data_IF_814173076420
#
_entry.id   IF_814173076420
#
_cell.length_a   1.000
_cell.length_b   1.000
_cell.length_c   1.000
_cell.angle_alpha   90.00
_cell.angle_beta   90.00
_cell.angle_gamma   90.00
#
_symmetry.space_group_name_H-M   'P 1'
#
loop_
_entity.id
_entity.type
_entity.pdbx_description
1 polymer ?
#
# COMPACT_ATOMS: atom_id res chain seq x y z
N UNK A 1 -27.74 -2.73 2.87
CA UNK A 1 -26.59 -1.82 3.07
C UNK A 1 -27.59 -0.63 3.64
N UNK A 2 -27.77 -0.29 2.28
CA UNK A 2 -28.97 0.75 2.68
C UNK A 2 -29.76 1.20 3.90
N UNK A 3 -29.91 0.26 4.50
CA UNK A 3 -31.14 0.38 5.62
C UNK A 3 -30.49 0.82 7.02
N UNK A 4 -28.88 1.33 7.00
CA UNK A 4 -28.55 2.12 8.03
C UNK A 4 -28.86 3.35 8.01
N UNK A 5 -28.41 4.15 7.08
CA UNK A 5 -28.37 5.60 6.44
C UNK A 5 -30.12 5.93 7.10
N UNK A 6 -31.21 5.12 6.53
CA UNK A 6 -32.86 5.08 6.38
C UNK A 6 -33.05 5.60 7.33
N UNK A 7 -32.83 4.42 8.70
CA UNK A 7 -33.11 4.50 9.70
C UNK A 7 -32.22 5.34 10.91
N UNK A 8 -31.63 6.11 10.75
CA UNK A 8 -30.44 7.04 11.13
C UNK A 8 -30.46 8.13 10.99
N UNK A 9 -31.49 9.45 10.97
CA UNK A 9 -31.65 10.51 10.15
C UNK A 9 -29.92 11.36 10.45
N UNK A 10 -29.76 11.32 12.32
CA UNK A 10 -28.21 11.94 11.97
C UNK A 10 -27.57 11.70 11.32
N UNK A 11 -26.63 10.45 11.00
CA UNK A 11 -25.71 9.91 10.33
C UNK A 11 -26.72 10.65 8.85
N UNK A 12 -27.28 10.68 7.92
CA UNK A 12 -27.80 11.14 6.56
C UNK A 12 -27.38 12.68 6.90
N UNK A 13 -27.23 13.27 8.48
CA UNK A 13 -27.11 14.87 8.29
C UNK A 13 -25.80 14.87 8.12
N UNK A 14 -25.07 14.41 9.03
CA UNK A 14 -23.77 14.27 8.80
C UNK A 14 -22.99 13.76 7.69
N UNK A 15 -23.30 12.92 7.43
CA UNK A 15 -22.96 12.49 5.64
C UNK A 15 -23.10 13.73 4.93
N UNK A 16 -24.35 14.34 4.85
CA UNK A 16 -24.34 15.45 3.47
C UNK A 16 -23.77 16.52 4.31
N UNK A 17 -23.06 16.91 5.15
CA UNK A 17 -22.39 17.92 5.80
C UNK A 17 -21.03 17.58 5.51
N UNK A 18 -20.45 16.26 5.64
CA UNK A 18 -19.48 15.73 5.12
C UNK A 18 -18.93 15.97 3.66
N UNK A 19 -19.90 15.18 2.91
CA UNK A 19 -20.06 15.40 1.73
C UNK A 19 -19.53 17.00 0.94
N UNK A 20 -20.71 17.88 1.72
CA UNK A 20 -20.28 19.30 1.15
C UNK A 20 -18.45 19.85 1.85
N UNK A 21 -18.20 19.36 2.77
CA UNK A 21 -16.80 19.69 3.37
C UNK A 21 -15.97 19.48 1.98
N UNK A 22 -15.93 18.29 1.71
CA UNK A 22 -14.87 17.23 0.32
C UNK A 22 -15.15 18.18 -1.33
N UNK A 23 -16.86 18.44 -1.17
CA UNK A 23 -16.44 19.27 -2.81
C UNK A 23 -15.70 20.60 -3.14
N UNK A 24 -14.57 19.64 -2.94
CA UNK A 24 -12.86 20.87 -4.09
C UNK A 24 -12.87 20.51 -5.04
N UNK A 25 -13.73 19.61 -6.07
CA UNK A 25 -13.03 19.13 -7.23
C UNK A 25 -12.39 17.85 -7.38
N UNK A 26 -11.50 17.69 -6.67
CA UNK A 26 -10.70 17.29 -6.06
C UNK A 26 -10.93 15.31 -7.07
N UNK A 27 -11.93 15.24 -6.10
CA UNK A 27 -12.63 13.82 -6.74
C UNK A 27 -13.58 13.84 -7.39
N UNK A 28 -13.35 13.27 -8.33
CA UNK A 28 -14.64 13.21 -9.52
C UNK A 28 -15.85 12.90 -9.00
N UNK A 29 -16.27 11.80 -7.98
CA UNK A 29 -17.35 11.73 -7.05
C UNK A 29 -17.25 11.55 -6.15
N UNK A 30 -18.13 11.61 -5.16
CA UNK A 30 -18.27 11.58 -3.69
C UNK A 30 -19.34 10.60 -3.09
N UNK A 31 -18.96 9.71 -2.10
CA UNK A 31 -20.00 9.32 -1.77
C UNK A 31 -20.07 8.61 -0.18
N UNK A 32 -21.55 8.34 -0.07
CA UNK A 32 -21.63 7.95 1.28
C UNK A 32 -21.64 6.00 1.68
N UNK A 33 -20.78 5.57 2.80
CA UNK A 33 -20.49 4.16 2.70
C UNK A 33 -20.74 3.96 3.88
N UNK A 34 -20.84 2.45 4.27
CA UNK A 34 -20.81 1.80 6.08
C UNK A 34 -19.84 1.03 5.71
N UNK A 35 -18.85 1.16 5.83
CA UNK A 35 -17.47 0.50 6.46
C UNK A 35 -17.28 -0.62 7.49
N UNK A 36 -18.01 -0.29 8.78
CA UNK A 36 -17.84 -1.33 9.76
C UNK A 36 -19.53 -1.22 10.14
N UNK A 37 -20.07 -2.38 10.78
CA UNK A 37 -21.05 -2.64 11.68
C UNK A 37 -20.48 -3.78 12.83
N UNK A 38 -21.87 -3.70 13.86
CA UNK A 38 -21.38 -4.66 14.97
C UNK A 38 -21.84 -6.01 14.54
N UNK A 39 -21.88 -6.51 13.26
CA UNK A 39 -22.78 -8.28 12.57
C UNK A 39 -21.54 -8.47 13.21
N UNK A 40 -22.10 -9.89 13.79
CA UNK A 40 -21.22 -11.29 14.21
C UNK A 40 -22.18 -12.27 13.32
N UNK A 41 -20.36 -13.14 13.26
CA UNK A 41 -20.49 -14.45 12.72
C UNK A 41 -21.73 -15.38 13.48
N UNK A 42 -22.05 -16.48 12.29
CA UNK A 42 -22.31 -17.39 12.67
C UNK A 42 -21.96 -18.12 14.59
N UNK A 43 -20.64 -18.16 14.75
CA UNK A 43 -19.61 -18.31 16.04
C UNK A 43 -19.58 -17.06 16.87
N UNK A 44 -20.83 -15.80 17.00
CA UNK A 44 -20.82 -15.02 18.05
C UNK A 44 -19.93 -13.92 17.94
N UNK A 45 -18.44 -14.23 17.23
CA UNK A 45 -17.76 -13.14 17.36
C UNK A 45 -18.06 -12.01 16.02
N UNK A 46 -17.86 -10.49 16.29
CA UNK A 46 -18.05 -9.88 15.02
C UNK A 46 -17.00 -10.26 13.58
N UNK A 47 -17.70 -10.14 12.82
CA UNK A 47 -17.26 -10.03 11.63
C UNK A 47 -15.80 -9.52 11.14
N UNK A 48 -15.70 -7.90 11.64
CA UNK A 48 -14.84 -7.76 11.47
C UNK A 48 -14.04 -6.79 13.22
N UNK A 49 -13.56 -7.86 13.48
CA UNK A 49 -12.74 -7.17 15.12
C UNK A 49 -12.31 -6.19 14.94
N UNK A 50 -12.66 -4.85 15.30
CA UNK A 50 -12.28 -3.27 14.88
C UNK A 50 -13.02 -2.82 16.40
N UNK A 51 -12.28 -1.83 16.83
CA UNK A 51 -12.87 -0.88 17.70
C UNK A 51 -12.93 0.29 16.69
N UNK A 52 -14.65 0.76 16.37
CA UNK A 52 -15.49 1.90 15.52
C UNK A 52 -14.59 3.18 15.98
N UNK A 53 -14.78 3.25 17.64
CA UNK A 53 -14.08 4.48 18.00
C UNK A 53 -12.52 4.76 17.13
N UNK A 54 -11.59 4.16 17.53
CA UNK A 54 -10.36 3.84 16.90
C UNK A 54 -10.42 3.95 15.61
N UNK A 55 -11.49 2.84 15.35
CA UNK A 55 -11.41 3.20 13.16
C UNK A 55 -11.68 4.65 12.99
N UNK A 56 -12.56 5.31 13.26
CA UNK A 56 -12.81 6.79 13.28
C UNK A 56 -12.06 7.65 13.14
N UNK A 57 -11.47 7.70 14.25
CA UNK A 57 -9.90 8.63 14.98
C UNK A 57 -9.01 8.23 13.75
N UNK A 58 -8.66 6.93 13.66
CA UNK A 58 -7.54 6.50 12.58
C UNK A 58 -7.84 7.30 11.04
N UNK A 59 -9.30 7.10 10.33
CA UNK A 59 -9.29 7.22 9.38
C UNK A 59 -9.60 8.93 9.33
N UNK A 60 -9.73 9.48 10.41
CA UNK A 60 -10.00 11.35 10.36
C UNK A 60 -8.10 11.83 10.51
N UNK A 61 -7.44 11.15 10.72
CA UNK A 61 -6.11 11.45 11.33
C UNK A 61 -5.98 11.10 9.74
N UNK A 62 -5.45 9.84 9.07
CA UNK A 62 -4.65 9.67 8.24
C UNK A 62 -5.42 8.51 7.55
N UNK A 63 -6.55 9.43 6.14
CA UNK A 63 -7.37 8.96 5.16
C UNK A 63 -6.75 7.61 4.55
N UNK A 64 -7.56 6.41 4.97
CA UNK A 64 -6.87 5.29 3.95
C UNK A 64 -7.47 5.34 2.69
N UNK A 65 -6.67 4.79 2.06
CA UNK A 65 -6.49 4.72 0.41
C UNK A 65 -7.48 3.36 0.48
N UNK A 66 -8.95 3.64 -0.59
CA UNK A 66 -9.45 2.52 -0.86
C UNK A 66 -8.68 1.74 -2.43
N UNK A 67 -8.45 0.16 -1.71
CA UNK A 67 -8.23 -0.49 -2.78
C UNK A 67 -9.13 -1.39 -3.39
N UNK A 68 -8.67 -1.43 -4.75
CA UNK A 68 -9.61 -2.91 -5.95
C UNK A 68 -8.74 -3.64 -4.90
N UNK A 69 -9.48 -5.09 -5.10
CA UNK A 69 -9.12 -6.43 -4.16
C UNK A 69 -7.97 -6.54 -3.54
N UNK A 70 -7.78 -5.40 -2.30
CA UNK A 70 -6.39 -5.43 -1.60
C UNK A 70 -4.99 -5.02 -2.44
N UNK A 71 -4.92 -4.82 -3.80
CA UNK A 71 -4.21 -4.75 -4.41
C UNK A 71 -3.50 -3.43 -4.24
N UNK A 72 -2.10 -2.73 -3.73
CA UNK A 72 -1.73 -1.37 -3.10
C UNK A 72 -1.41 -1.07 -4.61
N UNK A 73 -1.67 -1.59 -5.81
CA UNK A 73 -0.80 -0.89 -7.29
C UNK A 73 -2.70 -0.40 -7.80
N UNK A 74 -3.57 -0.38 -7.34
CA UNK A 74 -5.02 -0.34 -7.64
C UNK A 74 -5.99 0.51 -6.71
N UNK A 75 -5.28 1.86 -6.44
CA UNK A 75 -5.78 2.56 -6.00
C UNK A 75 -7.69 3.00 -6.36
N UNK A 76 -8.71 3.33 -5.88
CA UNK A 76 -9.74 4.01 -6.52
C UNK A 76 -10.04 5.07 -6.00
N UNK A 77 -10.04 5.52 -4.54
CA UNK A 77 -10.26 6.86 -4.29
C UNK A 77 -9.68 6.62 -2.82
N UNK A 78 -9.83 7.82 -1.85
CA UNK A 78 -9.94 7.46 -0.06
C UNK A 78 -10.71 7.65 0.37
N UNK A 79 -10.97 7.27 2.04
CA UNK A 79 -11.64 7.52 2.67
C UNK A 79 -11.80 9.23 3.48
N UNK A 80 -12.40 9.53 3.09
CA UNK A 80 -12.32 11.09 3.52
C UNK A 80 -12.30 11.74 5.14
N UNK A 81 -13.74 10.87 5.65
CA UNK A 81 -14.08 10.95 6.90
C UNK A 81 -15.18 9.91 7.54
N UNK A 82 -15.59 9.87 8.80
CA UNK A 82 -15.87 8.72 9.33
C UNK A 82 -16.40 9.29 10.81
N UNK A 83 -17.54 8.94 11.19
CA UNK A 83 -17.93 8.64 12.05
C UNK A 83 -19.08 7.74 12.92
N UNK A 84 -19.34 7.38 13.74
CA UNK A 84 -19.51 6.04 15.00
C UNK A 84 -21.20 6.57 14.98
N UNK A 85 -22.27 5.98 14.85
CA UNK A 85 -23.51 6.17 14.81
C UNK A 85 -24.32 4.98 15.23
N UNK A 86 -25.46 4.81 16.27
CA UNK A 86 -26.42 3.48 16.92
C UNK A 86 -27.52 3.69 16.39
N UNK A 87 -28.12 2.83 15.94
CA UNK A 87 -29.32 2.62 15.08
C UNK A 87 -30.73 2.79 15.98
N UNK A 88 -31.82 2.61 15.62
CA UNK A 88 -32.69 2.59 16.86
C UNK A 88 -33.09 1.32 17.33
N UNK A 89 -32.65 0.12 16.47
CA UNK A 89 -32.34 -1.13 17.32
C UNK A 89 -31.09 -0.96 17.99
N UNK A 90 -30.29 -0.22 18.29
CA UNK A 90 -29.04 -0.65 19.33
C UNK A 90 -28.04 -0.88 17.95
N UNK A 91 -28.29 -1.18 16.95
CA UNK A 91 -26.96 -1.58 16.02
C UNK A 91 -26.25 -0.72 15.96
N UNK A 92 -24.55 -0.80 16.16
CA UNK A 92 -23.41 0.31 15.99
C UNK A 92 -23.14 0.32 14.12
N UNK A 93 -22.82 1.17 13.67
CA UNK A 93 -22.15 1.10 12.59
C UNK A 93 -21.09 2.07 12.38
N UNK A 94 -20.33 1.88 11.62
CA UNK A 94 -19.13 3.58 11.12
C UNK A 94 -19.82 3.65 9.98
N UNK A 95 -20.38 4.94 9.28
CA UNK A 95 -20.75 5.62 8.49
C UNK A 95 -19.22 6.35 7.74
N UNK A 96 -18.96 6.36 6.55
CA UNK A 96 -17.70 6.76 5.94
C UNK A 96 -17.96 7.76 4.93
N UNK A 97 -17.39 9.18 4.32
CA UNK A 97 -17.36 9.53 3.22
C UNK A 97 -16.11 9.10 2.77
N UNK A 98 -16.52 8.70 1.33
CA UNK A 98 -15.36 8.43 0.09
C UNK A 98 -15.40 9.13 -1.15
N UNK A 99 -14.08 9.46 -1.18
CA UNK A 99 -13.67 10.46 -2.73
C UNK A 99 -13.34 9.13 -3.19
N UNK A 100 -13.74 8.91 -4.55
CA UNK A 100 -13.06 8.33 -6.00
C UNK A 100 -12.37 9.13 -6.98
N UNK A 101 -11.16 9.38 -7.36
CA UNK A 101 -10.50 9.42 -7.81
C UNK A 101 -10.80 9.54 -9.26
N UNK A 102 -11.53 9.28 -10.33
CA UNK A 102 -11.82 8.90 -11.66
C UNK A 102 -13.03 10.05 -11.49
N UNK A 103 -12.98 10.82 -12.35
CA UNK A 103 -13.47 12.52 -12.95
C UNK A 103 -12.80 13.48 -11.98
N UNK A 104 -11.95 13.22 -11.27
CA UNK A 104 -11.09 14.50 -10.59
C UNK A 104 -10.53 15.07 -10.89
N UNK A 105 -9.72 15.45 -10.12
CA UNK A 105 -8.00 16.42 -10.80
C UNK A 105 -7.09 15.16 -10.09
N UNK A 106 -7.27 14.80 -11.68
CA UNK A 106 -6.18 13.76 -11.43
C UNK A 106 -4.83 14.55 -12.23
N UNK A 107 -3.72 14.29 -11.96
CA UNK A 107 -2.32 15.01 -12.39
C UNK A 107 -1.66 13.97 -13.01
N UNK A 108 -0.95 13.86 -13.96
CA UNK A 108 0.09 13.05 -15.09
C UNK A 108 1.65 13.71 -14.55
N UNK A 109 2.29 12.94 -14.65
CA UNK A 109 3.95 12.58 -14.57
C UNK A 109 4.43 13.63 -15.66
N UNK A 110 4.13 13.45 -16.95
CA UNK A 110 4.05 14.13 -18.42
C UNK A 110 3.67 15.73 -18.04
N UNK A 111 2.42 16.05 -17.64
CA UNK A 111 1.48 17.01 -17.21
C UNK A 111 2.46 17.96 -16.46
N UNK A 112 3.28 17.54 -15.20
CA UNK A 112 4.24 18.34 -14.36
C UNK A 112 5.43 18.20 -15.03
N UNK A 113 5.85 18.09 -16.23
CA UNK A 113 7.11 18.14 -16.86
C UNK A 113 8.29 17.05 -16.78
N UNK A 114 7.49 15.96 -15.57
CA UNK A 114 8.52 14.90 -14.88
C UNK A 114 8.73 13.79 -16.08
N UNK A 115 9.55 14.33 -16.65
CA UNK A 115 10.33 12.64 -17.71
C UNK A 115 10.56 11.50 -16.98
N UNK A 116 9.69 10.32 -16.13
CA UNK A 116 9.60 9.14 -15.87
C UNK A 116 10.85 8.13 -16.10
N UNK A 117 10.90 8.34 -17.28
CA UNK A 117 12.07 7.49 -18.76
C UNK A 117 13.54 7.74 -18.08
N UNK A 118 13.35 8.98 -17.30
CA UNK A 118 15.53 9.42 -17.11
C UNK A 118 16.08 8.41 -16.00
N UNK A 119 16.43 7.36 -16.28
CA UNK A 119 17.45 6.91 -15.49
C UNK A 119 18.19 7.71 -14.45
N UNK A 120 17.91 7.36 -13.25
CA UNK A 120 19.29 7.89 -12.27
C UNK A 120 20.32 6.51 -11.67
N UNK A 121 21.11 6.61 -11.70
CA UNK A 121 22.53 5.58 -11.41
C UNK A 121 21.71 5.44 -9.74
N UNK A 122 22.50 4.64 -9.22
CA UNK A 122 21.80 3.84 -7.84
C UNK A 122 23.36 4.76 -7.12
N UNK A 123 23.31 5.10 -5.51
CA UNK A 123 24.21 5.92 -4.86
C UNK A 123 25.70 5.26 -5.32
N UNK A 124 26.67 6.01 -5.18
CA UNK A 124 27.82 5.29 -5.33
C UNK A 124 28.72 4.67 -4.06
N UNK A 125 28.12 5.82 -2.63
CA UNK A 125 28.42 5.25 -1.93
C UNK A 125 27.05 5.13 -0.84
N UNK A 126 26.78 3.84 -0.16
CA UNK A 126 25.81 3.14 0.54
C UNK A 126 26.09 3.71 2.39
N UNK A 127 25.16 4.31 3.08
CA UNK A 127 25.80 4.40 4.39
C UNK A 127 25.63 3.29 5.29
N UNK A 128 26.15 3.44 6.48
CA UNK A 128 26.57 2.09 7.09
C UNK A 128 24.96 1.90 7.73
N UNK A 129 24.77 0.58 7.40
CA UNK A 129 23.39 -0.18 7.76
C UNK A 129 23.47 -0.45 9.49
N UNK A 130 22.24 0.22 10.54
CA UNK A 130 22.25 -0.32 11.83
C UNK A 130 22.70 -1.21 12.00
N UNK A 131 23.01 -1.41 13.30
CA UNK A 131 23.10 -2.96 13.82
C UNK A 131 22.09 -3.44 14.27
N UNK A 132 21.16 -2.70 14.46
CA UNK A 132 19.66 -3.13 14.86
C UNK A 132 18.57 -3.32 14.02
N UNK A 133 18.89 -3.05 12.40
CA UNK A 133 18.21 -3.40 11.11
C UNK A 133 17.49 -4.59 11.29
N UNK A 134 16.05 -4.38 10.99
CA UNK A 134 15.32 -5.65 11.14
C UNK A 134 13.93 -5.56 9.48
N UNK A 135 13.57 -6.60 9.45
CA UNK A 135 12.27 -6.68 8.68
C UNK A 135 10.80 -6.94 9.09
N UNK A 136 9.86 -5.99 8.62
CA UNK A 136 8.39 -6.93 8.96
C UNK A 136 7.86 -7.50 7.55
N UNK A 137 7.38 -8.85 7.43
CA UNK A 137 6.38 -9.53 6.78
C UNK A 137 4.91 -9.55 7.32
N UNK A 138 4.39 -8.89 6.44
CA UNK A 138 2.86 -8.85 6.98
C UNK A 138 2.47 -9.71 5.97
N UNK A 139 1.10 -10.51 6.30
CA UNK A 139 0.37 -11.86 5.41
C UNK A 139 -0.90 -11.87 6.04
N UNK A 140 -1.79 -12.28 5.10
CA UNK A 140 -3.25 -12.42 5.72
C UNK A 140 -2.92 -13.72 6.03
N UNK A 141 -3.83 -14.75 6.88
CA UNK A 141 -3.50 -16.30 7.55
C UNK A 141 -4.48 -17.12 6.56
N UNK A 142 -5.27 -16.49 5.84
CA UNK A 142 -6.06 -17.02 4.99
C UNK A 142 -5.42 -16.98 3.64
N UNK A 143 -4.82 -16.29 3.30
CA UNK A 143 -4.07 -16.09 1.54
C UNK A 143 -2.62 -17.10 1.67
N UNK A 144 -1.60 -16.63 2.81
CA UNK A 144 -0.43 -17.47 3.20
C UNK A 144 -0.52 -18.23 4.20
N UNK A 145 -0.31 -19.52 4.38
CA UNK A 145 -0.32 -20.72 5.24
C UNK A 145 1.13 -20.11 6.14
N UNK A 146 1.33 -20.55 7.85
CA UNK A 146 2.48 -20.51 8.16
C UNK A 146 3.74 -21.41 7.86
N UNK A 147 3.42 -22.07 7.42
CA UNK A 147 4.83 -23.39 7.02
C UNK A 147 5.68 -22.63 6.08
N UNK A 148 5.08 -21.63 4.93
CA UNK A 148 5.88 -20.97 4.08
C UNK A 148 6.53 -19.76 4.65
N UNK A 149 5.33 -19.17 5.33
CA UNK A 149 6.36 -17.84 6.59
C UNK A 149 7.18 -18.48 7.29
N UNK A 150 7.18 -19.77 7.81
CA UNK A 150 8.45 -20.48 8.64
C UNK A 150 9.74 -20.42 8.15
N UNK A 151 9.02 -20.85 6.80
CA UNK A 151 10.75 -21.20 5.83
C UNK A 151 11.22 -19.98 5.26
N UNK A 152 10.50 -18.84 4.96
CA UNK A 152 11.28 -17.64 4.48
C UNK A 152 11.80 -16.92 5.66
N UNK A 153 10.97 -16.69 6.76
CA UNK A 153 11.78 -16.37 7.89
C UNK A 153 13.51 -16.62 8.50
N UNK A 154 13.32 -17.58 8.46
CA UNK A 154 14.38 -18.74 9.28
C UNK A 154 15.76 -18.97 8.53
N UNK A 155 15.74 -18.66 7.75
CA UNK A 155 16.90 -18.07 6.66
C UNK A 155 16.90 -16.41 6.73
N UNK A 156 16.22 -15.76 7.24
CA UNK A 156 16.60 -14.04 7.09
C UNK A 156 18.11 -14.19 7.53
N UNK A 157 19.26 -13.08 7.14
CA UNK A 157 20.31 -12.27 7.95
C UNK A 157 20.09 -11.67 8.70
N UNK A 158 18.78 -11.01 8.90
CA UNK A 158 18.33 -10.15 9.85
C UNK A 158 16.86 -10.72 10.72
N UNK A 159 16.98 -9.79 12.17
CA UNK A 159 15.74 -9.95 12.25
C UNK A 159 14.54 -9.84 11.90
N UNK A 160 13.35 -10.98 11.54
CA UNK A 160 11.94 -10.44 10.92
C UNK A 160 11.10 -10.49 12.09
N UNK A 161 10.30 -9.15 11.98
CA UNK A 161 8.98 -9.38 12.78
C UNK A 161 7.71 -9.86 11.41
N UNK A 162 7.20 -10.75 12.13
CA UNK A 162 5.58 -11.24 11.64
C UNK A 162 4.73 -10.43 12.26
N UNK A 163 3.49 -9.54 11.02
CA UNK A 163 2.21 -8.97 11.37
C UNK A 163 1.05 -10.15 11.11
N UNK A 164 0.33 -9.49 11.16
CA UNK A 164 -0.74 -10.39 10.63
C UNK A 164 -1.75 -9.07 9.85
N UNK A 165 -2.29 -9.29 8.14
CA UNK A 165 -3.15 -8.84 7.77
C UNK A 165 -4.14 -9.12 7.74
N UNK A 166 -5.27 -8.48 7.43
CA UNK A 166 -6.59 -8.89 7.50
C UNK A 166 -7.10 -8.07 5.82
N UNK A 167 -7.51 -8.80 5.25
CA UNK A 167 -8.20 -8.19 4.03
C UNK A 167 -9.83 -8.13 3.91
N UNK A 168 -10.25 -8.85 5.11
CA UNK A 168 -11.67 -8.64 5.35
C UNK A 168 -12.50 -9.78 3.93
N UNK A 169 -11.98 -10.69 2.93
CA UNK A 169 -12.15 -10.95 1.59
C UNK A 169 -12.49 -12.46 2.24
N UNK A 170 -14.27 -12.51 1.16
CA UNK A 170 -14.34 -14.14 2.01
C UNK A 170 -13.46 -14.58 1.03
N UNK A 171 -13.52 -14.50 -0.28
CA UNK A 171 -12.69 -15.23 -1.13
C UNK A 171 -11.42 -14.07 -2.16
N UNK A 172 -10.21 -14.46 -1.34
CA UNK A 172 -8.97 -13.63 -2.23
C UNK A 172 -8.26 -14.19 -3.51
N UNK A 173 -8.70 -12.78 -5.08
CA UNK A 173 -7.77 -12.94 -6.35
C UNK A 173 -6.84 -13.69 -6.13
N UNK A 174 -6.27 -12.78 -5.06
CA UNK A 174 -4.41 -12.87 -4.89
C UNK A 174 -3.89 -12.69 -3.70
N UNK A 175 -2.77 -13.26 -3.30
CA UNK A 175 -1.93 -13.26 -2.51
C UNK A 175 -0.71 -11.80 -1.72
N UNK A 176 -1.57 -11.11 -0.74
CA UNK A 176 -0.70 -9.81 -0.79
C UNK A 176 0.36 -10.59 0.71
N UNK A 177 1.86 -9.97 -0.28
CA UNK A 177 2.83 -10.72 1.30
C UNK A 177 3.56 -9.19 1.07
N UNK A 178 3.31 -8.82 2.39
CA UNK A 178 4.15 -7.31 2.03
C UNK A 178 5.52 -7.21 3.58
N UNK A 179 6.49 -6.74 2.57
CA UNK A 179 7.96 -6.60 3.49
C UNK A 179 7.89 -5.06 3.55
N UNK A 180 8.39 -4.65 5.06
CA UNK A 180 8.35 -3.73 5.49
C UNK A 180 10.01 -3.70 5.57
N UNK A 181 10.74 -2.89 5.41
CA UNK A 181 11.79 -2.41 5.05
C UNK A 181 12.60 -1.30 5.14
N UNK A 182 14.00 -1.00 6.01
CA UNK A 182 14.19 0.67 5.88
C UNK A 182 14.79 0.85 4.07
N UNK A 183 14.68 1.74 3.76
CA UNK A 183 14.53 2.04 2.18
C UNK A 183 16.37 2.29 1.30
N UNK A 184 17.44 2.37 2.32
CA UNK A 184 18.61 1.77 2.52
C UNK A 184 18.93 0.82 1.49
N UNK A 185 18.10 -0.58 1.96
CA UNK A 185 18.22 -1.87 1.56
C UNK A 185 17.49 -1.92 0.06
N UNK A 186 16.32 -1.03 -0.43
CA UNK A 186 16.43 -0.94 -2.22
C UNK A 186 17.60 -0.41 -2.73
N UNK A 187 18.10 0.73 -2.39
CA UNK A 187 19.43 1.28 -2.84
C UNK A 187 20.28 0.45 -3.35
N UNK A 188 20.81 -0.74 -2.59
CA UNK A 188 21.82 -1.71 -3.16
C UNK A 188 22.59 -1.96 -4.49
N UNK A 189 23.54 -1.87 -5.22
CA UNK A 189 23.84 -2.73 -6.27
C UNK A 189 25.38 -3.48 -5.76
N UNK A 190 25.70 -4.68 -6.38
CA UNK A 190 26.99 -5.07 -6.80
C UNK A 190 28.03 -4.44 -6.92
N UNK A 191 27.91 -3.06 -7.56
CA UNK A 191 29.06 -2.22 -7.84
C UNK A 191 28.95 -1.64 -7.17
N UNK A 192 28.62 -1.39 -6.27
CA UNK A 192 28.95 -0.42 -5.24
C UNK A 192 30.34 -0.17 -4.64
N UNK A 193 31.26 0.28 -4.92
CA UNK A 193 32.74 -0.06 -4.42
C UNK A 193 32.69 0.76 -3.24
N UNK A 194 32.29 1.31 -2.60
CA UNK A 194 32.51 1.63 -1.17
C UNK A 194 31.09 1.73 -0.41
N UNK A 195 31.56 0.60 0.56
CA UNK A 195 30.73 0.35 1.36
C UNK A 195 31.26 0.53 2.81
N UNK A 196 30.68 1.90 3.91
CA UNK A 196 31.79 2.23 5.02
C UNK A 196 32.48 1.02 5.88
N UNK A 197 32.11 -0.27 5.65
CA UNK A 197 33.06 -1.27 6.29
C UNK A 197 32.73 -2.68 5.48
N UNK A 198 33.65 -3.19 5.53
CA UNK A 198 33.42 -4.87 4.36
C UNK A 198 32.17 -5.98 5.70
N UNK A 199 31.74 -5.41 6.51
CA UNK A 199 30.88 -6.38 7.32
C UNK A 199 29.95 -5.60 6.94
N UNK A 200 29.33 -4.25 6.40
CA UNK A 200 28.39 -3.61 6.18
C UNK A 200 28.26 -4.02 4.51
N UNK A 201 28.88 -4.35 3.87
CA UNK A 201 29.23 -5.24 2.69
C UNK A 201 28.65 -6.56 2.60
N UNK A 202 28.86 -7.10 3.32
CA UNK A 202 28.27 -8.93 3.66
C UNK A 202 27.30 -8.75 4.35
N UNK A 203 26.43 -7.68 5.01
CA UNK A 203 25.32 -8.18 5.44
C UNK A 203 24.26 -7.89 4.36
N UNK A 204 24.36 -6.34 3.75
CA UNK A 204 23.44 -5.85 2.51
C UNK A 204 23.79 -7.35 1.56
N UNK A 205 25.02 -8.05 0.95
CA UNK A 205 24.99 -9.16 0.25
C UNK A 205 23.87 -10.15 0.47
N UNK A 206 24.09 -10.70 2.20
CA UNK A 206 23.28 -11.65 2.43
C UNK A 206 21.60 -11.36 2.48
N UNK A 207 21.30 -9.80 3.12
CA UNK A 207 19.90 -9.41 2.67
C UNK A 207 19.45 -9.64 1.15
N UNK A 208 19.87 -9.13 0.27
CA UNK A 208 19.87 -9.21 -1.17
C UNK A 208 19.77 -10.82 -1.85
N UNK A 209 20.77 -11.47 -1.08
CA UNK A 209 20.27 -12.80 -1.37
C UNK A 209 19.02 -13.64 -0.62
N UNK A 210 18.93 -13.15 0.32
CA UNK A 210 17.55 -13.68 1.27
C UNK A 210 16.39 -12.78 0.32
N UNK A 211 16.08 -11.75 -0.23
CA UNK A 211 15.55 -11.49 -1.32
C UNK A 211 15.48 -11.76 -2.41
N UNK A 212 16.48 -12.23 -3.18
CA UNK A 212 16.29 -13.71 -4.65
C UNK A 212 15.64 -14.46 -3.84
N UNK A 213 16.34 -15.45 -2.36
CA UNK A 213 15.15 -16.39 -2.48
C UNK A 213 13.19 -16.03 -1.82
N UNK A 214 13.45 -15.24 -1.50
CA UNK A 214 11.96 -14.99 -1.23
C UNK A 214 11.23 -14.78 -2.29
N UNK A 215 11.84 -14.17 -4.00
CA UNK A 215 11.19 -14.01 -4.71
C UNK A 215 11.17 -15.30 -5.63
N UNK A 216 12.32 -16.39 -5.29
CA UNK A 216 11.86 -17.61 -5.75
C UNK A 216 10.87 -18.55 -5.15
N UNK A 217 10.47 -18.09 -3.94
CA UNK A 217 9.63 -18.96 -3.24
C UNK A 217 8.36 -18.07 -3.43
N UNK A 218 8.02 -17.42 -4.48
CA UNK A 218 6.95 -16.77 -5.04
C UNK A 218 6.32 -17.44 -5.81
N UNK A 219 6.85 -18.09 -6.34
CA UNK A 219 6.94 -19.78 -7.84
C UNK A 219 5.63 -20.80 -7.20
N UNK A 220 5.46 -20.62 -5.50
CA UNK A 220 4.97 -21.99 -5.02
C UNK A 220 3.44 -21.45 -4.41
N UNK A 221 3.18 -19.91 -4.83
CA UNK A 221 2.49 -18.84 -4.57
C UNK A 221 1.24 -18.93 -5.73
N UNK A 222 -0.30 -18.54 -5.37
CA UNK A 222 -0.97 -18.30 -6.05
C UNK A 222 -0.98 -16.98 -6.10
N UNK A 223 -0.79 -16.50 -8.07
CA UNK A 223 -1.15 -15.16 -8.56
C UNK A 223 -0.88 -14.29 -7.24
N UNK A 224 0.31 -14.36 -6.33
CA UNK A 224 1.04 -13.14 -5.33
C UNK A 224 1.83 -11.70 -6.00
N UNK A 225 1.20 -11.06 -4.90
CA UNK A 225 1.86 -9.61 -4.86
C UNK A 225 2.71 -9.52 -3.29
N UNK A 226 4.25 -9.32 -3.91
CA UNK A 226 4.78 -8.85 -3.13
C UNK A 226 5.22 -7.54 -2.60
N UNK A 227 4.74 -6.70 -2.04
CA UNK A 227 5.06 -5.56 -1.64
C UNK A 227 6.33 -4.88 -0.83
N UNK A 228 7.36 -4.57 -1.81
CA UNK A 228 8.64 -3.71 -0.74
C UNK A 228 8.30 -2.52 -0.19
N UNK A 229 7.57 -2.53 1.16
CA UNK A 229 7.41 -1.13 1.50
C UNK A 229 8.61 -0.82 2.26
N UNK A 230 8.62 0.34 1.94
CA UNK A 230 9.31 1.74 2.66
C UNK A 230 9.36 3.18 2.88
N UNK A 231 9.98 3.79 3.61
CA UNK A 231 10.08 5.32 3.65
C UNK A 231 11.06 6.18 3.11
N UNK A 232 10.75 7.09 2.69
CA UNK A 232 12.02 8.02 1.80
C UNK A 232 11.78 9.81 2.27
N UNK A 233 11.76 10.40 2.83
CA UNK A 233 11.73 12.05 3.35
C UNK A 233 10.42 12.16 3.15
N UNK A 234 9.57 11.39 3.93
CA UNK A 234 7.89 11.19 4.28
C UNK A 234 7.16 10.74 3.43
N UNK A 235 7.53 10.46 2.65
CA UNK A 235 6.87 9.78 1.68
C UNK A 235 7.19 8.23 1.72
N UNK A 236 5.69 6.96 1.61
CA UNK A 236 5.43 5.50 1.71
C UNK A 236 6.07 5.34 0.14
N UNK A 237 6.75 4.62 0.05
CA UNK A 237 7.34 4.00 -0.92
C UNK A 237 6.98 2.12 -1.08
N UNK A 238 5.95 2.18 -2.05
CA UNK A 238 6.00 0.18 -2.23
C UNK A 238 6.58 0.39 -3.73
N UNK A 239 7.44 -1.03 -4.19
CA UNK A 239 8.16 -1.44 -5.14
C UNK A 239 7.12 -3.15 -4.94
N UNK A 240 5.86 -3.02 -6.32
CA UNK A 240 5.32 -4.07 -6.02
C UNK A 240 5.92 -5.58 -7.05
N UNK A 241 6.16 -6.26 -6.80
CA UNK A 241 6.22 -7.95 -7.60
C UNK A 241 5.77 -8.60 -7.66
N UNK A 242 4.72 -8.72 -9.15
CA UNK A 242 3.90 -9.30 -9.75
C UNK A 242 3.45 -10.77 -10.16
N UNK A 243 3.19 -12.09 -9.06
CA UNK A 243 3.35 -13.16 -10.33
C UNK A 243 4.36 -14.08 -9.54
N UNK A 244 4.51 -15.30 -10.34
CA UNK A 244 5.35 -16.15 -9.91
C UNK A 244 6.27 -16.60 -10.91
N UNK A 245 6.35 -15.73 -11.48
CA UNK A 245 7.77 -15.95 -12.81
C UNK A 245 9.06 -15.39 -11.94
N UNK A 246 9.51 -16.52 -11.56
CA UNK A 246 10.95 -16.38 -11.21
C UNK A 246 12.05 -15.58 -11.46
N UNK A 247 12.30 -16.11 -13.20
CA UNK A 247 12.71 -15.32 -14.08
C UNK A 247 12.72 -13.59 -14.07
N UNK A 248 11.69 -13.47 -14.58
CA UNK A 248 10.99 -12.09 -14.14
C UNK A 248 11.26 -11.32 -12.67
N UNK A 249 11.13 -12.15 -11.98
CA UNK A 249 11.21 -11.69 -10.48
C UNK A 249 12.38 -11.04 -10.25
N UNK A 250 13.38 -12.09 -10.15
CA UNK A 250 14.94 -11.76 -10.41
C UNK A 250 14.93 -10.70 -11.31
N UNK A 251 14.81 -10.70 -12.90
CA UNK A 251 15.03 -9.58 -13.41
C UNK A 251 14.49 -8.00 -12.48
N UNK A 252 13.55 -8.23 -12.46
CA UNK A 252 13.09 -7.07 -11.62
C UNK A 252 13.78 -6.73 -10.40
N UNK A 253 14.35 -7.24 -9.64
CA UNK A 253 15.37 -7.18 -8.35
C UNK A 253 16.65 -6.63 -8.62
N UNK A 254 17.34 -6.98 -10.24
CA UNK A 254 18.17 -6.68 -10.29
C UNK A 254 18.27 -4.75 -10.77
N UNK A 255 16.93 -4.37 -11.19
CA UNK A 255 16.77 -3.47 -11.75
C UNK A 255 16.42 -2.10 -10.39
N UNK A 256 16.25 -2.64 -9.56
CA UNK A 256 15.54 -2.55 -8.21
C UNK A 256 16.04 -1.38 -7.57
N UNK A 257 17.21 -0.99 -7.48
CA UNK A 257 18.44 -0.39 -7.11
C UNK A 257 18.58 0.86 -8.09
N UNK A 258 18.45 0.81 -9.01
CA UNK A 258 17.62 2.19 -10.02
C UNK A 258 16.41 2.63 -9.82
N UNK A 259 15.00 2.01 -9.46
CA UNK A 259 14.55 2.37 -9.06
C UNK A 259 14.16 3.24 -8.14
N UNK A 260 15.03 2.57 -6.72
CA UNK A 260 14.89 3.15 -5.97
C UNK A 260 15.57 5.00 -5.70
N UNK A 261 16.51 4.64 -6.62
CA UNK A 261 17.56 5.64 -6.98
C UNK A 261 16.27 6.96 -7.34
N UNK A 262 15.77 6.31 -8.57
CA UNK A 262 14.69 7.33 -9.39
C UNK A 262 13.25 7.45 -8.47
N UNK A 263 12.94 7.12 -7.82
CA UNK A 263 11.70 6.99 -6.83
C UNK A 263 12.52 8.10 -5.44
N UNK A 264 13.62 8.21 -5.18
CA UNK A 264 13.58 9.32 -4.10
C UNK A 264 14.05 10.75 -5.12
N UNK A 265 15.02 10.55 -6.02
CA UNK A 265 14.85 11.80 -7.22
C UNK A 265 13.73 12.30 -7.25
N UNK A 266 12.53 11.73 -7.70
CA UNK A 266 10.95 12.11 -7.66
C UNK A 266 10.43 12.68 -6.50
N UNK A 267 10.43 12.01 -5.33
CA UNK A 267 10.19 12.47 -4.22
C UNK A 267 10.49 13.78 -4.11
N UNK A 268 11.65 14.29 -3.87
CA UNK A 268 12.68 15.70 -3.69
C UNK A 268 11.88 16.67 -4.87
N UNK A 269 12.34 16.04 -6.06
CA UNK A 269 11.27 17.08 -7.49
C UNK A 269 9.89 17.12 -7.09
N UNK A 270 9.13 16.28 -6.74
CA UNK A 270 7.92 16.52 -6.51
C UNK A 270 7.42 18.00 -5.01
N UNK A 271 8.59 17.99 -4.33
CA UNK A 271 8.49 18.17 -2.96
C UNK A 271 9.34 19.78 -3.43
N UNK A 272 9.85 19.78 -4.41
CA UNK A 272 10.30 21.50 -4.69
C UNK A 272 9.44 21.93 -5.75
N UNK A 273 8.58 21.41 -6.56
CA UNK A 273 7.00 21.88 -6.70
C UNK A 273 6.11 22.10 -5.49
N UNK A 274 6.29 22.21 -4.99
CA UNK A 274 4.91 21.87 -3.26
C UNK A 274 4.17 20.96 -3.11
N UNK A 275 4.84 19.80 -4.06
CA UNK A 275 3.53 18.42 -4.21
C UNK A 275 4.50 17.76 -3.28
N UNK A 276 3.89 17.43 -1.66
CA UNK A 276 4.16 16.82 -1.10
C UNK A 276 3.49 15.79 -1.27
N UNK A 277 4.47 14.38 -1.54
CA UNK A 277 3.85 12.97 -1.49
C UNK A 277 4.01 12.30 -0.30
N UNK A 278 2.62 12.12 -0.26
CA UNK A 278 2.93 10.85 0.93
C UNK A 278 2.86 9.32 0.44
N UNK A 279 2.15 8.96 -0.54
CA UNK A 279 2.66 7.42 -0.88
C UNK A 279 3.31 7.32 -2.47
N UNK A 280 4.21 6.69 -2.89
CA UNK A 280 4.67 6.23 -4.41
C UNK A 280 4.68 4.67 -4.63
N UNK A 281 3.91 4.30 -5.52
CA UNK A 281 3.67 3.14 -6.19
C UNK A 281 4.60 2.52 -7.42
N UNK A 282 5.53 1.92 -7.40
CA UNK A 282 6.27 1.48 -8.34
C UNK A 282 5.86 0.18 -9.01
N UNK A 283 5.65 -0.05 -10.12
CA UNK A 283 5.58 -1.50 -10.76
C UNK A 283 6.71 -1.48 -11.64
N UNK A 284 6.90 -3.06 -11.73
CA UNK A 284 7.60 -3.61 -13.25
C UNK A 284 7.29 -3.75 -14.21
N UNK A 285 7.20 -3.15 -15.14
CA UNK A 285 7.08 -3.61 -16.50
C UNK A 285 7.64 -5.26 -16.92
N UNK A 286 7.12 -6.12 -17.01
CA UNK A 286 7.65 -7.25 -17.36
C UNK A 286 8.50 -7.54 -18.95
N UNK A 287 7.27 -6.74 -19.81
CA UNK A 287 8.11 -6.72 -21.08
C UNK A 287 9.11 -5.28 -21.83
N UNK A 288 9.04 -4.47 -21.00
CA UNK A 288 9.71 -3.56 -21.13
C UNK A 288 11.06 -3.53 -20.23
N UNK A 289 10.80 -4.66 -19.37
CA UNK A 289 12.08 -4.88 -18.19
C UNK A 289 12.11 -3.59 -17.58
N UNK A 290 11.85 -2.62 -16.94
CA UNK A 290 11.93 -1.69 -16.15
C UNK A 290 10.57 -1.26 -15.07
N UNK A 291 11.30 -0.67 -13.90
CA UNK A 291 10.35 0.05 -13.10
C UNK A 291 9.66 1.25 -13.14
N UNK A 292 8.21 1.67 -13.35
CA UNK A 292 8.07 2.79 -13.73
C UNK A 292 7.20 3.22 -12.62
N UNK A 293 6.91 4.65 -11.98
CA UNK A 293 6.14 4.31 -11.40
C UNK A 293 4.21 4.80 -11.41
N UNK A 294 3.78 4.08 -10.86
CA UNK A 294 2.53 3.26 -10.98
C UNK A 294 1.29 4.74 -10.94
N UNK A 295 1.85 5.13 -9.19
CA UNK A 295 1.13 6.32 -9.12
C UNK A 295 2.07 7.67 -8.14
N UNK A 296 1.46 8.01 -7.40
CA UNK A 296 1.94 9.09 -6.58
C UNK A 296 0.75 9.53 -5.84
N UNK A 297 0.41 9.44 -4.52
CA UNK A 297 -0.92 10.17 -3.61
C UNK A 297 0.11 11.12 -2.84
N UNK A 298 -0.54 12.49 -3.35
CA UNK A 298 0.19 13.57 -2.66
C UNK A 298 -0.93 14.24 -0.82
N UNK A 299 -0.18 14.73 0.12
CA UNK A 299 -0.38 15.40 1.17
C UNK A 299 -1.90 16.17 0.89
N UNK A 300 -2.47 16.57 -0.24
CA UNK A 300 -3.18 17.89 -0.67
C UNK A 300 -4.44 16.71 -0.98
N UNK A 301 -4.60 15.46 -0.91
CA UNK A 301 -5.37 13.60 -1.15
C UNK A 301 -5.19 14.07 -3.00
N UNK A 302 -4.64 14.65 -3.41
CA UNK A 302 -4.84 14.01 -5.76
C UNK A 302 -3.74 13.20 -5.50
N UNK A 303 -4.31 12.83 -6.81
CA UNK A 303 -3.16 11.02 -6.91
C UNK A 303 -2.21 11.66 -8.52
N UNK A 304 -1.65 11.61 -8.61
CA UNK A 304 -0.40 11.30 -10.04
C UNK A 304 -0.74 10.24 -10.43
N UNK A 305 -0.95 9.94 -11.92
CA UNK A 305 -1.03 8.68 -12.43
C UNK A 305 -1.04 8.70 -14.09
N UNK A 306 -0.18 8.80 -15.10
CA UNK A 306 -0.41 8.36 -16.58
C UNK A 306 -1.36 6.91 -17.15
N UNK A 307 -2.11 6.32 -15.68
CA UNK A 307 -2.73 5.27 -15.70
C UNK A 307 -3.79 5.87 -15.55
N UNK A 308 -5.04 6.04 -16.25
CA UNK A 308 -6.10 6.12 -15.57
C UNK A 308 -7.09 5.13 -15.27
N UNK A 309 -6.75 4.12 -15.98
CA UNK A 309 -7.34 2.28 -15.80
C UNK A 309 -7.29 2.28 -14.21
N UNK A 310 -6.28 2.54 -13.56
CA UNK A 310 -5.64 2.35 -12.22
C UNK A 310 -7.27 2.79 -11.53
N UNK A 311 -7.56 4.13 -11.55
CA UNK A 311 -8.59 4.35 -10.89
C UNK A 311 -9.90 4.83 -11.32
N UNK A 312 -10.17 3.77 -12.52
CA UNK A 312 -11.35 3.64 -12.92
C UNK A 312 -12.21 2.68 -12.26
N UNK A 313 -13.66 3.19 -12.40
CA UNK A 313 -14.76 2.76 -11.50
C UNK A 313 -15.58 1.99 -11.98
N UNK A 314 -15.56 1.62 -13.36
CA UNK A 314 -16.66 1.10 -14.51
C UNK A 314 -16.33 -0.43 -13.86
N UNK A 315 -17.42 -1.10 -13.18
CA UNK A 315 -17.77 -2.88 -12.40
C UNK A 315 -16.97 -2.36 -11.13
N UNK A 316 -16.99 -1.39 -10.01
CA UNK A 316 -16.47 -1.31 -9.02
C UNK A 316 -17.07 -3.15 -8.57
N UNK A 317 -15.69 -4.27 -8.57
CA UNK A 317 -16.14 -5.33 -7.56
C UNK A 317 -16.94 -5.04 -6.32
N UNK A 318 -17.74 -6.45 -5.70
CA UNK A 318 -17.89 -6.23 -4.46
C UNK A 318 -17.03 -6.60 -3.24
N UNK A 319 -16.02 -6.28 -3.63
CA UNK A 319 -14.30 -6.33 -2.93
C UNK A 319 -13.63 -4.79 -2.91
N UNK A 320 -13.77 -3.87 -1.84
CA UNK A 320 -13.70 -2.74 -1.52
C UNK A 320 -12.48 -3.32 0.15
N UNK A 321 -11.91 -2.63 -0.31
CA UNK A 321 -11.06 -2.94 1.03
C UNK A 321 -10.03 -1.41 1.45
N UNK A 322 -10.23 -1.11 3.18
CA UNK A 322 -8.69 -0.34 3.58
C UNK A 322 -7.48 -1.04 4.18
N UNK A 323 -7.24 -2.05 3.50
CA UNK A 323 -5.85 -2.91 3.57
C UNK A 323 -5.38 -2.75 5.33
N UNK A 324 -6.21 -2.80 5.95
CA UNK A 324 -6.16 -2.84 7.44
C UNK A 324 -5.33 -4.11 7.95
N UNK A 325 -3.33 -3.91 8.52
CA UNK A 325 -2.75 -5.06 9.17
C UNK A 325 -3.65 -4.89 10.34
N UNK A 326 -3.76 -6.38 11.12
CA UNK A 326 -4.10 -7.09 12.64
C UNK A 326 -2.72 -6.67 13.72
N UNK A 327 -1.61 -6.75 13.81
CA UNK A 327 -0.95 -5.76 14.27
C UNK A 327 -1.33 -4.23 14.64
N UNK A 328 -2.39 -3.41 13.32
CA UNK A 328 -2.98 -2.39 14.02
C UNK A 328 -4.52 -3.05 14.04
N UNK A 329 -5.10 -4.03 14.37
CA UNK A 329 -6.30 -4.48 14.87
C UNK A 329 -5.88 -3.50 16.40
N UNK A 330 -6.47 -2.73 16.22
CA UNK A 330 -6.33 -1.75 17.39
C UNK A 330 -6.39 -2.10 18.69
#
# INVERSE_FOLDING_TARGET
>A
MSDFFQETPAAIKWADEAEQRHQTGKFGEIVRAVIWTDARGSDGKLLVAVDPDRLVTKINSNPFTLLENHDPGRPKGLLLESASFENPDGRKFVAAVVGYYAGGDVLSFLGLGIDVDLSVPPPQQLPRLMDDVWVEIATDAREVDEDWLDQVTNDSPVRVERSELSHNAADSLQELIRVGLPYVLLVWNPFVTAIATEAGKATYAGIHAWFRKLLSRMADRRNPILDFHSHQDGCQVSFLFRGNNEKKLHEAMDALAGAAAQAARLISRLKSQGKVSRQMVYEFDKEALLWAPSFVLLNDDRIITDNLALIAIENLPKGLSLGLTRSNSL
#
